data_IF_527734549208
#
_entry.id   IF_527734549208
#
_cell.length_a   1.000
_cell.length_b   1.000
_cell.length_c   1.000
_cell.angle_alpha   90.00
_cell.angle_beta   90.00
_cell.angle_gamma   90.00
#
_symmetry.space_group_name_H-M   'P 1'
#
loop_
_entity.id
_entity.type
_entity.pdbx_description
1 polymer ?
#
# COMPACT_ATOMS: atom_id res chain seq x y z
N UNK A 1 9.64 -21.95 7.83
CA UNK A 1 9.09 -21.83 8.98
C UNK A 1 9.26 -20.14 9.33
N UNK A 2 10.32 -18.94 9.40
CA UNK A 2 10.42 -17.66 9.43
C UNK A 2 9.02 -16.92 8.34
N UNK A 3 9.30 -17.53 6.65
CA UNK A 3 8.29 -16.71 5.81
C UNK A 3 6.71 -16.82 6.21
N UNK A 4 5.94 -17.89 6.48
CA UNK A 4 5.04 -18.43 7.48
C UNK A 4 4.48 -17.22 8.23
N UNK A 5 5.41 -17.36 9.41
CA UNK A 5 5.41 -16.69 10.71
C UNK A 5 4.88 -14.94 9.80
N UNK A 6 6.08 -14.64 8.96
CA UNK A 6 5.56 -13.28 8.36
C UNK A 6 4.65 -12.70 7.50
N UNK A 7 3.93 -13.64 7.25
CA UNK A 7 2.34 -13.81 5.77
C UNK A 7 1.72 -13.62 7.27
N UNK A 8 1.37 -14.46 8.18
CA UNK A 8 0.29 -14.59 8.99
C UNK A 8 0.35 -13.39 10.06
N UNK A 9 1.87 -12.96 10.48
CA UNK A 9 1.50 -11.40 11.24
C UNK A 9 1.50 -10.35 9.81
N UNK A 10 1.89 -10.32 8.53
CA UNK A 10 1.48 -9.90 7.76
C UNK A 10 -0.65 -9.03 7.73
N UNK A 11 -1.13 -10.33 7.60
CA UNK A 11 -2.68 -10.40 7.63
C UNK A 11 -3.26 -10.19 9.11
N UNK A 12 -2.54 -10.47 10.06
CA UNK A 12 -2.73 -9.59 11.39
C UNK A 12 -3.06 -8.02 10.94
N UNK A 13 -1.76 -7.26 10.92
CA UNK A 13 -1.79 -6.15 10.27
C UNK A 13 -2.52 -5.73 9.53
N UNK A 14 -3.08 -6.56 8.53
CA UNK A 14 -3.85 -5.54 7.33
C UNK A 14 -5.78 -6.04 8.08
N UNK A 15 -5.75 -6.71 8.65
CA UNK A 15 -6.96 -7.11 9.46
C UNK A 15 -7.26 -5.75 10.66
N UNK A 16 -6.21 -5.06 11.42
CA UNK A 16 -6.37 -4.20 12.60
C UNK A 16 -6.30 -2.99 11.68
N UNK A 17 -5.78 -2.84 10.42
CA UNK A 17 -5.97 -1.79 9.51
C UNK A 17 -7.60 -1.79 9.02
N UNK A 18 -8.23 -2.32 8.53
CA UNK A 18 -9.48 -2.80 8.38
C UNK A 18 -10.66 -2.80 9.25
N UNK A 19 -10.30 -2.89 10.70
CA UNK A 19 -10.72 -2.96 11.84
C UNK A 19 -10.71 -1.44 12.55
N UNK A 20 -10.04 -0.99 12.33
CA UNK A 20 -9.39 0.64 12.26
C UNK A 20 -10.42 1.38 11.30
N UNK A 21 -9.83 1.10 10.26
CA UNK A 21 -10.89 2.01 8.89
C UNK A 21 -11.96 1.92 9.16
N UNK A 22 -13.40 0.99 9.52
CA UNK A 22 -14.25 1.22 10.01
C UNK A 22 -15.34 1.54 11.62
N UNK A 23 -13.77 1.93 11.96
CA UNK A 23 -14.47 3.23 13.40
C UNK A 23 -13.70 4.74 12.92
N UNK A 24 -13.41 4.82 12.03
CA UNK A 24 -13.14 6.01 11.46
C UNK A 24 -14.08 6.48 10.51
N UNK A 25 -14.43 8.09 10.42
CA UNK A 25 -14.94 8.85 9.18
C UNK A 25 -14.08 8.50 7.78
N UNK A 26 -14.57 8.39 6.88
CA UNK A 26 -13.77 8.45 5.44
C UNK A 26 -12.88 10.10 5.20
N UNK A 27 -13.07 10.72 5.91
CA UNK A 27 -12.08 11.73 5.99
C UNK A 27 -10.94 11.74 6.68
N UNK A 28 -11.04 10.92 7.85
CA UNK A 28 -9.99 10.71 8.85
C UNK A 28 -9.05 10.10 8.44
N UNK A 29 -9.06 9.25 7.11
CA UNK A 29 -7.79 8.45 6.73
C UNK A 29 -8.17 8.99 5.17
N UNK A 30 -6.88 8.65 4.76
CA UNK A 30 -6.47 8.97 3.15
C UNK A 30 -5.63 7.04 2.87
N UNK A 31 -6.08 6.33 1.55
CA UNK A 31 -5.72 5.18 1.40
C UNK A 31 -4.84 5.79 0.31
N UNK A 32 -3.61 5.13 0.14
CA UNK A 32 -2.75 5.16 -1.04
C UNK A 32 -1.84 4.23 -1.18
N UNK A 33 -1.95 3.74 -2.21
CA UNK A 33 -1.00 2.41 -3.33
C UNK A 33 0.43 3.38 -3.72
N UNK A 34 1.03 2.79 -3.39
CA UNK A 34 2.16 2.90 -3.95
C UNK A 34 2.69 3.01 -5.76
N UNK A 35 2.01 1.77 -6.25
CA UNK A 35 1.49 1.99 -7.61
C UNK A 35 0.59 3.09 -8.53
N UNK A 36 -0.66 3.71 -7.14
CA UNK A 36 -1.28 4.27 -7.80
C UNK A 36 -0.05 5.44 -7.61
N UNK A 37 0.25 6.06 -6.61
CA UNK A 37 1.19 6.88 -6.46
C UNK A 37 2.02 7.82 -8.04
N UNK A 38 2.78 6.45 -8.04
CA UNK A 38 3.77 6.41 -9.02
C UNK A 38 3.42 6.63 -10.38
N UNK A 39 2.15 6.46 -10.62
CA UNK A 39 1.69 6.45 -12.13
C UNK A 39 1.23 8.09 -12.55
N UNK A 40 0.64 8.62 -10.71
CA UNK A 40 0.30 9.88 -11.38
C UNK A 40 0.55 10.50 -9.70
N UNK A 41 2.10 11.33 -9.63
CA UNK A 41 2.52 11.18 -8.18
C UNK A 41 2.39 12.50 -7.88
N UNK A 42 2.20 13.74 -8.90
CA UNK A 42 1.69 15.21 -8.63
C UNK A 42 0.39 15.29 -7.92
N UNK A 43 -0.42 14.78 -8.96
CA UNK A 43 -1.78 14.12 -8.50
C UNK A 43 -1.68 14.14 -7.01
N UNK A 44 -1.70 12.83 -6.99
CA UNK A 44 -1.82 11.78 -5.31
C UNK A 44 -0.80 12.45 -3.92
N UNK A 45 -0.14 13.32 -4.54
CA UNK A 45 0.79 13.74 -3.43
C UNK A 45 -0.52 15.01 -3.27
N UNK A 46 -0.79 16.45 -3.77
CA UNK A 46 -1.90 16.83 -4.08
C UNK A 46 -3.15 16.58 -2.61
N UNK A 47 -3.37 15.65 -3.13
CA UNK A 47 -4.42 15.03 -2.54
C UNK A 47 -4.06 14.81 -1.02
N UNK A 48 -2.99 14.26 -0.49
CA UNK A 48 -2.28 14.02 0.37
C UNK A 48 -2.36 15.73 1.05
N UNK A 49 -1.44 16.30 0.62
CA UNK A 49 -1.33 17.44 1.16
C UNK A 49 -2.74 18.27 1.38
N UNK A 50 -3.54 17.99 0.60
CA UNK A 50 -5.19 18.92 1.21
C UNK A 50 -5.67 17.50 2.46
N UNK A 51 -5.35 16.59 2.41
CA UNK A 51 -5.60 16.02 3.82
C UNK A 51 -4.80 16.11 4.86
N UNK A 52 -3.99 16.47 4.74
CA UNK A 52 -2.91 16.83 5.93
C UNK A 52 -3.28 17.91 6.05
N UNK A 53 -3.82 18.94 5.65
CA UNK A 53 -3.62 20.26 5.53
C UNK A 53 -2.24 20.94 5.06
N UNK A 54 -1.22 20.38 4.60
CA UNK A 54 0.05 20.76 4.17
C UNK A 54 0.23 21.93 2.56
N UNK A 55 1.19 22.52 2.36
CA UNK A 55 0.91 23.30 1.40
C UNK A 55 1.21 22.22 -0.09
N UNK A 56 0.53 22.55 -0.75
CA UNK A 56 0.19 21.99 -1.88
C UNK A 56 0.56 22.76 -3.33
N UNK A 57 1.43 23.26 -2.81
CA UNK A 57 1.91 24.77 -3.96
C UNK A 57 3.11 24.11 -5.07
N UNK A 58 3.14 24.35 -6.15
CA UNK A 58 3.87 23.88 -7.67
C UNK A 58 5.08 23.35 -6.98
N UNK A 59 6.54 24.23 -6.25
CA UNK A 59 7.50 24.16 -6.04
C UNK A 59 8.10 23.23 -4.81
N UNK A 60 6.92 22.94 -4.44
CA UNK A 60 7.08 22.12 -3.09
C UNK A 60 6.82 20.37 -3.57
N UNK A 61 5.64 20.44 -4.81
CA UNK A 61 5.22 19.31 -5.27
C UNK A 61 6.43 18.79 -6.18
N UNK A 62 6.30 19.24 -7.13
CA UNK A 62 8.06 19.46 -8.22
C UNK A 62 9.73 19.05 -7.16
N UNK A 63 9.40 19.58 -5.95
CA UNK A 63 10.57 19.02 -5.47
C UNK A 63 10.06 17.34 -4.97
N UNK A 64 9.23 16.86 -4.24
CA UNK A 64 8.80 15.62 -3.98
C UNK A 64 9.06 14.94 -4.90
N UNK A 65 8.76 15.50 -6.57
CA UNK A 65 8.40 14.65 -7.16
C UNK A 65 9.49 14.08 -8.04
N UNK A 66 10.64 15.07 -8.10
CA UNK A 66 11.72 14.92 -8.40
C UNK A 66 12.55 13.97 -7.25
N UNK A 67 12.30 13.21 -6.25
CA UNK A 67 13.14 12.45 -5.61
C UNK A 67 12.81 11.24 -5.80
N UNK A 68 11.69 11.14 -6.62
CA UNK A 68 11.08 9.90 -6.62
C UNK A 68 11.56 9.10 -7.35
N UNK A 69 12.04 7.56 -7.05
CA UNK A 69 12.28 6.71 -8.40
C UNK A 69 11.03 5.66 -9.22
N UNK A 70 11.15 6.07 -10.63
CA UNK A 70 10.66 5.50 -11.41
C UNK A 70 10.04 4.09 -11.41
N UNK A 71 10.08 3.11 -10.69
CA UNK A 71 9.80 2.08 -10.62
C UNK A 71 9.92 1.34 -8.86
N UNK A 72 8.81 1.01 -8.20
CA UNK A 72 8.86 0.10 -7.12
C UNK A 72 9.68 -0.72 -7.09
N UNK A 73 10.70 -1.15 -6.38
CA UNK A 73 11.22 -1.82 -5.75
C UNK A 73 10.96 -3.34 -5.42
N UNK A 74 10.69 -4.75 -6.69
CA UNK A 74 9.77 -5.14 -6.22
C UNK A 74 10.63 -6.84 -5.65
N UNK A 75 11.06 -6.24 -4.20
CA UNK A 75 11.95 -7.33 -3.19
C UNK A 75 11.34 -8.84 -3.03
N UNK A 76 9.72 -9.28 -3.13
CA UNK A 76 9.09 -10.14 -3.06
C UNK A 76 9.59 -11.26 -4.25
N UNK A 77 10.06 -10.71 -5.40
CA UNK A 77 10.69 -12.15 -6.55
C UNK A 77 12.28 -12.33 -6.06
N UNK A 78 12.59 -11.84 -5.14
CA UNK A 78 14.29 -12.03 -4.58
C UNK A 78 13.70 -13.23 -3.43
N UNK A 79 12.63 -13.54 -2.67
CA UNK A 79 12.45 -15.13 -2.33
C UNK A 79 12.07 -15.83 -3.07
N UNK A 80 11.74 -17.17 -2.50
CA UNK A 80 11.54 -18.68 -3.18
C UNK A 80 10.19 -18.79 -2.41
N UNK A 81 9.13 -18.53 -2.86
CA UNK A 81 7.89 -18.79 -1.72
C UNK A 81 7.56 -20.50 -2.43
N UNK A 82 7.26 -20.72 -1.28
CA UNK A 82 6.34 -22.52 -1.32
C UNK A 82 4.96 -22.01 -1.84
N UNK A 83 4.69 -22.77 -2.61
CA UNK A 83 3.31 -23.37 -3.40
C UNK A 83 2.14 -23.32 -2.33
N UNK A 84 2.58 -23.66 -0.94
CA UNK A 84 1.07 -23.80 -0.18
C UNK A 84 1.47 -22.36 0.68
N UNK A 85 2.27 -21.76 0.83
CA UNK A 85 2.22 -20.06 1.14
C UNK A 85 1.76 -19.15 0.48
N UNK A 86 1.73 -19.01 -1.39
CA UNK A 86 0.91 -19.09 -2.34
C UNK A 86 -0.69 -19.05 -2.46
N UNK A 87 -0.79 -19.80 -1.80
CA UNK A 87 -2.05 -20.47 -2.16
C UNK A 87 -2.81 -19.85 -0.80
N UNK A 88 -1.97 -19.85 0.39
CA UNK A 88 -2.34 -19.45 1.26
C UNK A 88 -2.83 -17.40 1.49
N UNK A 89 -2.02 -17.45 0.70
CA UNK A 89 -2.10 -15.54 0.11
C UNK A 89 -3.39 -15.57 -1.13
N UNK A 90 -3.26 -16.00 -1.96
CA UNK A 90 -4.54 -15.96 -2.61
C UNK A 90 -5.97 -16.46 -2.09
N UNK A 91 -5.83 -17.09 -1.00
CA UNK A 91 -7.54 -16.96 -0.44
C UNK A 91 -7.70 -15.88 0.77
N UNK A 92 -6.06 -15.14 0.96
CA UNK A 92 -6.43 -14.44 2.45
C UNK A 92 -6.60 -12.76 1.77
N UNK A 93 -5.81 -12.51 0.32
CA UNK A 93 -5.89 -10.99 -0.21
C UNK A 93 -7.35 -10.05 -0.44
N UNK A 94 -8.43 -11.50 -0.93
CA UNK A 94 -9.93 -11.15 -1.26
C UNK A 94 -10.22 -10.20 0.01
N UNK A 95 -10.19 -10.45 0.83
CA UNK A 95 -10.77 -10.83 2.48
C UNK A 95 -10.45 -9.71 3.02
N UNK A 96 -9.35 -8.23 2.45
CA UNK A 96 -8.72 -7.36 3.30
C UNK A 96 -9.40 -6.10 1.75
N UNK A 97 -10.01 -5.19 1.47
CA UNK A 97 -9.86 -3.79 0.69
C UNK A 97 -8.90 -3.50 0.48
N UNK A 98 -8.16 -3.05 0.95
CA UNK A 98 -6.52 -2.67 1.19
C UNK A 98 -6.17 -3.03 0.41
N UNK A 99 -6.35 -4.99 0.48
CA UNK A 99 -5.22 -5.87 -0.80
C UNK A 99 -5.64 -5.65 -1.76
N UNK A 100 -6.68 -5.22 -2.87
CA UNK A 100 -7.60 -4.70 -3.23
C UNK A 100 -6.35 -4.89 -5.09
N UNK A 101 -6.77 -6.03 -5.87
CA UNK A 101 -5.12 -6.06 -6.95
C UNK A 101 -4.16 -6.13 -6.60
N UNK A 102 -3.87 -6.44 -5.26
CA UNK A 102 -2.82 -7.35 -5.41
C UNK A 102 -2.74 -8.94 -5.71
N UNK A 103 -2.09 -9.35 -6.76
CA UNK A 103 -2.01 -10.88 -6.74
C UNK A 103 -0.64 -11.44 -7.01
N UNK A 104 -0.43 -12.93 -7.11
CA UNK A 104 0.54 -13.49 -6.85
C UNK A 104 0.93 -14.07 -8.73
N UNK A 105 1.32 -13.14 -9.68
CA UNK A 105 1.64 -13.27 -10.71
C UNK A 105 3.04 -13.75 -11.64
#
# INVERSE_FOLDING_TARGET
>A
MVLKKAIDHYFELAHVVEQTRQQLNPEEYHHLKIEGFLKNPGQELRQLCHFTGMPDQGDYVEACISILYGKPRQSRWKISWPGNLIEQGREQIPKYPCLRGYEFS
#
